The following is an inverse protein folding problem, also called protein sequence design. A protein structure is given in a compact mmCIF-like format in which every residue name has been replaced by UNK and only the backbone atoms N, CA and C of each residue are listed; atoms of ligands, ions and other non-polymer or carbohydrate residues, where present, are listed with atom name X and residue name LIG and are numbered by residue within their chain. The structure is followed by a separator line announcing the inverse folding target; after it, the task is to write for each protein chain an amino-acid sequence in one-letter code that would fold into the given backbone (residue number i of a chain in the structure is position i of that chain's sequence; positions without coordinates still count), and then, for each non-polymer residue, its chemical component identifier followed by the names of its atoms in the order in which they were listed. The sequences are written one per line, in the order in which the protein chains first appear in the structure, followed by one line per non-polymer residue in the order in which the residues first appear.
data_IF_783005831035
#
_entry.id   IF_783005831035
#
_cell.length_a   1.000
_cell.length_b   1.000
_cell.length_c   1.000
_cell.angle_alpha   90.00
_cell.angle_beta   90.00
_cell.angle_gamma   90.00
#
_symmetry.space_group_name_H-M   'P 1'
#
loop_
_entity.id
_entity.type
_entity.pdbx_description
1 polymer ?
#
# COMPACT_ATOMS: atom_id res chain seq x y z
N UNK A 1 58.90 43.57 9.81
CA UNK A 1 57.94 44.45 9.57
C UNK A 1 56.47 43.91 10.48
N UNK A 2 56.09 44.86 10.91
CA UNK A 2 55.91 46.00 11.13
C UNK A 2 55.68 47.08 9.94
N UNK A 3 54.63 47.87 9.73
CA UNK A 3 53.81 48.35 10.84
C UNK A 3 52.03 48.94 10.38
N UNK A 4 51.60 49.32 11.30
CA UNK A 4 49.90 49.76 10.69
C UNK A 4 50.04 51.06 9.99
N UNK A 5 48.96 52.17 10.50
CA UNK A 5 48.38 52.44 11.65
C UNK A 5 46.86 53.20 11.28
N UNK A 6 45.78 53.22 12.37
CA UNK A 6 45.06 54.22 12.72
C UNK A 6 43.40 54.64 12.00
N UNK A 7 42.81 55.25 12.88
CA UNK A 7 41.27 55.42 12.78
C UNK A 7 40.21 54.68 13.26
N UNK A 8 39.36 54.84 14.14
CA UNK A 8 39.29 56.07 14.79
C UNK A 8 37.48 57.43 14.44
N UNK A 9 36.37 57.22 14.56
CA UNK A 9 35.89 57.05 15.48
C UNK A 9 34.46 56.94 15.14
N UNK A 10 32.71 57.07 15.73
CA UNK A 10 32.72 56.95 16.82
C UNK A 10 30.87 56.77 16.80
N UNK A 11 30.55 56.72 18.44
CA UNK A 11 28.84 56.78 18.78
C UNK A 11 28.06 56.45 18.33
N UNK A 12 27.34 55.19 19.34
CA UNK A 12 25.89 55.39 20.02
C UNK A 12 24.73 55.65 19.40
N UNK A 13 23.75 54.34 19.30
CA UNK A 13 22.72 54.52 20.65
C UNK A 13 21.74 53.49 20.34
N UNK A 14 20.51 52.90 21.03
CA UNK A 14 20.43 52.55 22.24
C UNK A 14 18.95 52.25 22.29
N UNK A 15 18.79 51.08 23.44
CA UNK A 15 17.64 50.55 23.76
C UNK A 15 17.06 49.79 22.77
N UNK A 16 16.32 48.92 22.50
CA UNK A 16 15.99 47.73 23.78
C UNK A 16 13.93 48.16 23.68
N UNK A 17 13.11 47.00 23.71
CA UNK A 17 12.32 46.27 24.15
C UNK A 17 11.11 45.34 23.30
N UNK A 18 10.78 44.12 24.30
CA UNK A 18 9.60 43.72 23.64
C UNK A 18 9.81 43.07 22.37
N UNK A 19 9.17 41.51 22.19
CA UNK A 19 9.02 40.38 23.58
C UNK A 19 7.52 40.42 23.91
N UNK A 20 6.97 39.64 23.14
CA UNK A 20 5.62 38.88 23.27
C UNK A 20 6.17 37.05 23.12
N UNK A 21 5.72 36.48 23.79
CA UNK A 21 5.11 34.59 24.15
C UNK A 21 3.68 35.29 24.64
N UNK A 22 2.92 34.52 23.76
CA UNK A 22 1.53 34.12 24.44
C UNK A 22 1.13 32.28 25.15
N UNK A 23 1.69 32.36 26.30
CA UNK A 23 0.75 31.28 27.39
C UNK A 23 -0.56 30.97 27.20
N UNK A 24 -0.83 30.30 27.23
CA UNK A 24 -2.41 30.18 28.09
C UNK A 24 -2.14 28.42 29.00
N UNK A 25 -2.61 29.15 30.00
CA UNK A 25 -2.81 27.74 31.09
C UNK A 25 -3.74 28.19 32.16
N UNK A 26 -4.54 27.70 33.25
CA UNK A 26 -5.87 27.56 33.94
C UNK A 26 -5.97 28.75 34.81
N UNK A 27 -6.98 28.59 35.11
CA UNK A 27 -7.87 29.41 36.44
C UNK A 27 -8.90 29.70 36.57
N UNK A 28 -9.95 28.88 37.43
CA UNK A 28 -11.35 28.77 37.31
C UNK A 28 -11.81 28.96 38.93
N UNK A 29 -13.62 29.10 38.57
CA UNK A 29 -14.34 29.30 39.73
C UNK A 29 -15.43 29.31 38.61
N UNK A 30 -16.51 29.14 38.91
CA UNK A 30 -17.92 28.45 40.50
C UNK A 30 -18.84 28.23 40.51
N UNK A 31 -19.46 27.38 40.70
CA UNK A 31 -21.31 27.46 41.41
C UNK A 31 -21.47 27.61 40.03
N UNK A 32 -23.03 26.10 39.90
CA UNK A 32 -23.46 25.15 40.57
C UNK A 32 -24.75 24.26 39.95
N UNK A 33 -24.79 23.56 40.59
CA UNK A 33 -26.35 22.97 40.87
C UNK A 33 -26.50 21.70 40.13
N UNK A 34 -26.69 20.53 40.67
CA UNK A 34 -27.80 19.18 40.24
C UNK A 34 -27.98 18.60 38.60
N UNK A 35 -27.78 17.20 39.00
CA UNK A 35 -28.59 16.59 37.78
C UNK A 35 -28.14 14.80 37.42
N UNK A 36 -28.82 13.81 37.91
CA UNK A 36 -29.07 12.93 37.10
C UNK A 36 -27.20 11.55 37.17
N UNK A 37 -28.20 10.39 37.66
CA UNK A 37 -27.93 9.27 37.61
C UNK A 37 -26.91 8.85 36.73
N UNK A 38 -25.42 8.36 36.47
CA UNK A 38 -24.73 7.54 35.45
C UNK A 38 -25.21 6.15 35.74
N UNK A 39 -26.13 5.09 35.02
CA UNK A 39 -26.42 3.96 34.54
C UNK A 39 -25.26 3.46 33.56
N UNK A 40 -24.28 2.35 33.78
CA UNK A 40 -23.36 1.60 33.18
C UNK A 40 -23.80 1.68 31.75
N UNK A 41 -23.01 1.94 30.68
CA UNK A 41 -22.96 2.04 29.49
C UNK A 41 -22.37 0.73 29.30
N UNK A 42 -23.39 -0.20 28.36
CA UNK A 42 -23.23 -1.62 28.35
C UNK A 42 -22.34 -1.73 26.69
N UNK A 43 -21.35 -2.18 26.40
CA UNK A 43 -20.84 -2.70 25.37
C UNK A 43 -22.04 -2.98 24.72
N UNK A 44 -22.07 -2.29 23.01
CA UNK A 44 -23.17 -2.40 22.06
C UNK A 44 -22.00 -3.54 21.46
N UNK A 45 -22.66 -4.29 21.22
CA UNK A 45 -21.91 -5.56 20.97
C UNK A 45 -22.30 -5.27 19.18
N UNK A 46 -21.46 -5.39 18.35
CA UNK A 46 -21.47 -5.42 16.62
C UNK A 46 -21.94 -6.74 15.73
N UNK A 47 -23.40 -7.39 16.50
CA UNK A 47 -23.62 -8.85 16.23
C UNK A 47 -25.00 -8.79 15.82
N UNK A 48 -26.12 -8.00 16.66
CA UNK A 48 -27.20 -7.95 16.61
C UNK A 48 -28.06 -6.55 17.08
N UNK A 49 -28.66 -6.51 15.34
CA UNK A 49 -30.19 -6.23 15.30
C UNK A 49 -30.65 -5.93 13.56
N UNK A 50 -31.24 -6.53 13.34
CA UNK A 50 -31.40 -6.79 11.46
C UNK A 50 -30.29 -7.44 10.78
N UNK A 51 -30.78 -8.33 9.98
CA UNK A 51 -29.89 -9.00 8.51
C UNK A 51 -29.13 -10.23 9.08
N UNK A 52 -29.83 -11.74 9.46
CA UNK A 52 -29.17 -12.43 9.68
C UNK A 52 -29.35 -13.78 8.72
N UNK A 53 -30.33 -13.13 7.40
CA UNK A 53 -30.76 -14.10 7.01
C UNK A 53 -30.35 -14.00 5.16
N UNK A 54 -30.06 -12.50 5.10
CA UNK A 54 -29.32 -11.91 4.09
C UNK A 54 -27.67 -12.11 3.91
N UNK A 55 -27.44 -11.68 5.24
CA UNK A 55 -25.74 -11.96 5.50
C UNK A 55 -25.31 -13.48 5.37
N UNK A 56 -26.55 -14.35 5.60
CA UNK A 56 -26.12 -15.91 4.98
C UNK A 56 -26.34 -16.19 3.87
N UNK A 57 -27.62 -15.90 3.25
CA UNK A 57 -27.25 -15.45 1.56
C UNK A 57 -26.45 -15.28 1.13
N UNK A 58 -25.98 -14.11 1.47
CA UNK A 58 -24.66 -13.21 0.92
C UNK A 58 -23.45 -14.41 0.61
N UNK A 59 -22.88 -14.73 1.67
CA UNK A 59 -21.52 -15.81 2.28
C UNK A 59 -21.96 -16.50 1.24
N UNK A 60 -22.72 -17.79 1.27
CA UNK A 60 -23.51 -18.90 0.88
C UNK A 60 -23.11 -18.94 -0.67
N UNK A 61 -23.92 -17.62 -1.41
CA UNK A 61 -23.66 -16.92 -2.23
C UNK A 61 -22.23 -16.94 -3.07
N UNK A 62 -21.27 -16.45 -2.47
CA UNK A 62 -20.03 -15.96 -2.51
C UNK A 62 -19.34 -17.55 -2.53
N UNK A 63 -19.63 -18.09 -2.01
CA UNK A 63 -19.02 -19.46 -1.55
C UNK A 63 -19.43 -20.10 -3.11
N UNK A 64 -20.03 -20.17 -3.43
CA UNK A 64 -20.94 -20.80 -4.65
C UNK A 64 -20.54 -20.38 -5.94
N UNK A 65 -19.51 -19.03 -5.88
CA UNK A 65 -19.27 -18.68 -6.98
C UNK A 65 -18.05 -18.81 -6.88
N UNK A 66 -17.02 -18.50 -5.92
CA UNK A 66 -15.91 -18.32 -5.93
C UNK A 66 -15.05 -19.23 -5.89
N UNK A 67 -15.39 -20.54 -6.00
CA UNK A 67 -14.93 -21.86 -5.79
C UNK A 67 -13.28 -21.90 -5.19
N UNK A 68 -12.77 -21.26 -3.87
CA UNK A 68 -11.73 -21.14 -3.32
C UNK A 68 -11.89 -21.88 -2.29
N UNK A 69 -10.25 -22.23 -1.77
CA UNK A 69 -10.08 -22.95 -0.63
C UNK A 69 -9.39 -21.79 0.76
N UNK A 70 -9.74 -22.24 1.47
CA UNK A 70 -8.74 -22.26 2.73
C UNK A 70 -7.36 -22.21 2.86
N UNK A 71 -6.66 -21.77 3.58
CA UNK A 71 -5.12 -21.63 3.33
C UNK A 71 -4.36 -21.87 4.55
N UNK A 72 -3.33 -22.70 4.88
CA UNK A 72 -2.60 -22.59 5.83
C UNK A 72 -1.75 -21.40 6.42
N UNK A 73 -2.09 -21.21 7.56
CA UNK A 73 -1.36 -19.63 8.30
C UNK A 73 -0.51 -19.73 9.23
N UNK A 74 0.38 -21.13 9.13
CA UNK A 74 1.19 -21.19 10.19
C UNK A 74 2.44 -20.57 9.41
N UNK A 75 3.89 -19.93 10.48
CA UNK A 75 5.03 -19.71 10.44
C UNK A 75 5.68 -20.50 9.47
N UNK A 76 6.51 -19.85 8.88
CA UNK A 76 7.57 -20.66 7.85
C UNK A 76 8.52 -20.25 7.56
N UNK A 77 9.96 -20.76 7.63
CA UNK A 77 10.84 -20.00 7.31
C UNK A 77 11.67 -21.00 6.12
N UNK A 78 11.87 -20.60 5.33
CA UNK A 78 12.12 -20.64 3.89
C UNK A 78 13.58 -19.47 3.15
N UNK A 79 13.80 -20.55 2.15
CA UNK A 79 14.27 -20.27 0.67
C UNK A 79 13.66 -19.73 -0.50
N UNK A 80 13.62 -17.89 -1.25
CA UNK A 80 12.89 -18.45 -2.21
C UNK A 80 14.23 -17.82 -2.99
N UNK A 81 14.57 -18.34 -3.96
CA UNK A 81 15.66 -17.79 -4.80
C UNK A 81 17.16 -17.31 -4.02
N UNK A 82 17.40 -16.11 -4.31
CA UNK A 82 18.44 -15.84 -3.45
C UNK A 82 18.37 -15.20 -2.15
N UNK A 83 17.30 -15.39 -1.35
CA UNK A 83 16.45 -14.76 0.04
C UNK A 83 16.10 -15.95 0.88
N UNK A 84 16.40 -15.39 1.91
CA UNK A 84 15.47 -15.95 3.23
C UNK A 84 14.27 -15.20 3.21
N UNK A 85 13.26 -15.98 3.97
CA UNK A 85 11.79 -15.54 4.21
C UNK A 85 11.19 -15.96 5.04
N UNK A 86 10.73 -15.05 6.18
CA UNK A 86 10.24 -15.64 7.51
C UNK A 86 8.47 -15.38 7.10
N UNK A 87 8.25 -16.42 6.67
CA UNK A 87 6.19 -16.03 6.43
C UNK A 87 5.59 -16.27 7.62
N UNK A 88 4.37 -15.60 7.24
CA UNK A 88 3.71 -15.73 8.51
C UNK A 88 4.41 -15.41 10.02
N UNK A 89 5.44 -14.22 10.06
CA UNK A 89 6.50 -14.08 11.22
C UNK A 89 5.89 -13.21 11.84
N UNK A 90 5.03 -12.71 12.21
CA UNK A 90 4.24 -11.93 13.14
C UNK A 90 2.78 -12.14 12.85
N UNK A 91 1.94 -12.35 13.08
CA UNK A 91 0.40 -12.98 12.71
C UNK A 91 -0.39 -11.77 13.17
N UNK A 92 -1.44 -11.47 12.63
CA UNK A 92 -2.49 -10.77 12.87
C UNK A 92 -3.55 -11.93 13.42
N UNK A 93 -4.57 -11.03 14.49
CA UNK A 93 -5.51 -11.65 15.64
C UNK A 93 -6.83 -11.58 15.00
N UNK A 94 -6.74 -11.69 13.77
CA UNK A 94 -8.34 -11.91 13.05
C UNK A 94 -8.95 -12.83 13.58
N UNK A 95 -8.68 -14.09 13.97
CA UNK A 95 -8.81 -15.37 14.36
C UNK A 95 -9.39 -16.44 13.24
N UNK A 96 -9.85 -17.64 12.53
CA UNK A 96 -10.34 -17.76 11.58
C UNK A 96 -10.45 -16.88 10.53
N UNK A 97 -9.60 -17.29 8.95
CA UNK A 97 -10.41 -16.47 7.98
C UNK A 97 -10.40 -17.13 6.70
N UNK A 98 -11.57 -17.37 6.63
CA UNK A 98 -12.10 -18.15 5.26
C UNK A 98 -12.07 -17.04 3.45
N UNK A 99 -11.72 -18.55 2.99
CA UNK A 99 -10.84 -17.66 1.02
C UNK A 99 -11.85 -16.52 0.83
N UNK A 100 -13.27 -16.43 1.10
CA UNK A 100 -14.63 -16.04 0.81
C UNK A 100 -15.16 -14.58 1.29
N UNK A 101 -14.37 -14.76 2.34
CA UNK A 101 -15.03 -13.89 3.27
C UNK A 101 -14.12 -12.49 3.13
N UNK A 102 -13.19 -11.96 2.67
CA UNK A 102 -12.48 -10.52 2.66
C UNK A 102 -11.51 -10.65 1.51
N UNK A 103 -11.20 -9.05 1.57
CA UNK A 103 -9.72 -9.35 0.42
C UNK A 103 -8.54 -8.74 1.26
N UNK A 104 -7.53 -9.64 0.94
CA UNK A 104 -6.66 -9.39 1.43
C UNK A 104 -5.52 -7.90 0.71
N UNK A 105 -5.19 -6.61 0.94
CA UNK A 105 -4.13 -5.90 0.28
C UNK A 105 -2.64 -6.34 0.94
N UNK A 106 -2.10 -6.84 -0.36
CA UNK A 106 -1.26 -7.45 -0.77
C UNK A 106 0.27 -6.47 -1.04
N UNK A 107 1.07 -6.09 0.18
CA UNK A 107 2.03 -4.72 -0.07
C UNK A 107 3.48 -5.01 0.39
N UNK A 108 4.48 -4.38 0.40
CA UNK A 108 5.63 -4.54 0.35
C UNK A 108 6.89 -2.98 0.98
N UNK A 109 7.57 -3.42 1.98
CA UNK A 109 7.49 -1.62 2.57
C UNK A 109 9.34 -2.53 3.23
N UNK A 110 10.50 -1.00 3.07
CA UNK A 110 11.50 -1.30 4.27
C UNK A 110 10.43 -0.67 5.51
N UNK A 111 11.44 -0.50 6.57
CA UNK A 111 10.53 -0.26 7.72
C UNK A 111 10.53 1.76 7.91
N UNK A 112 10.88 2.25 6.99
CA UNK A 112 11.18 4.08 6.91
C UNK A 112 9.43 4.11 5.83
N UNK A 113 8.89 3.08 5.44
CA UNK A 113 7.34 3.21 4.61
C UNK A 113 6.27 3.23 5.72
N UNK A 114 6.47 2.37 7.10
CA UNK A 114 5.48 1.82 8.15
C UNK A 114 4.84 3.09 8.36
N UNK A 115 4.72 4.41 8.43
CA UNK A 115 3.85 5.51 8.54
C UNK A 115 2.78 5.47 8.01
N UNK A 116 3.06 4.75 6.62
CA UNK A 116 1.73 4.86 5.96
C UNK A 116 0.76 3.57 6.48
N UNK A 117 1.05 2.84 7.23
CA UNK A 117 0.48 1.84 7.69
C UNK A 117 -1.15 1.90 8.56
N UNK A 118 -1.22 3.18 9.46
CA UNK A 118 -2.38 3.55 9.73
C UNK A 118 -3.30 4.14 9.13
N UNK A 119 -2.73 5.26 8.43
CA UNK A 119 -3.76 5.46 7.15
C UNK A 119 -4.10 4.45 6.51
N UNK A 120 -3.75 3.74 5.82
CA UNK A 120 -3.79 2.77 5.26
C UNK A 120 -5.24 1.49 5.55
N UNK A 121 -4.73 1.59 7.11
CA UNK A 121 -5.96 0.24 7.82
C UNK A 121 -7.32 1.00 8.18
N UNK A 122 -6.79 2.77 8.74
CA UNK A 122 -8.23 3.31 8.98
C UNK A 122 -9.19 3.22 7.68
N UNK A 123 -8.64 2.57 6.71
CA UNK A 123 -9.67 2.96 5.10
C UNK A 123 -9.44 1.84 4.60
N UNK A 124 -9.02 0.55 4.84
CA UNK A 124 -9.09 -0.36 4.46
C UNK A 124 -9.69 -1.43 4.65
N UNK A 125 -9.86 -1.18 6.31
CA UNK A 125 -10.27 -2.08 7.56
C UNK A 125 -10.65 -3.84 7.20
N UNK A 126 -9.95 -4.14 7.02
CA UNK A 126 -9.89 -5.67 6.05
C UNK A 126 -8.44 -6.15 6.32
N UNK A 127 -8.29 -7.37 6.22
CA UNK A 127 -6.57 -8.03 5.95
C UNK A 127 -5.53 -7.46 5.22
N UNK A 128 -4.29 -7.38 6.12
CA UNK A 128 -3.42 -6.50 5.10
C UNK A 128 -2.07 -7.91 5.10
N UNK A 129 -1.52 -8.46 4.04
CA UNK A 129 -0.24 -8.80 4.46
C UNK A 129 0.78 -8.12 3.94
N UNK A 130 2.32 -7.99 4.56
CA UNK A 130 3.25 -7.11 4.36
C UNK A 130 4.47 -7.22 4.58
N UNK A 131 5.09 -7.59 3.11
CA UNK A 131 6.45 -8.13 3.21
C UNK A 131 7.71 -7.03 3.35
N UNK A 132 8.07 -6.80 4.46
CA UNK A 132 9.12 -6.76 4.91
C UNK A 132 10.81 -6.39 4.07
N UNK A 133 11.00 -5.52 3.69
CA UNK A 133 12.93 -6.36 3.36
C UNK A 133 13.75 -5.53 3.89
N UNK A 134 14.30 -6.00 5.01
CA UNK A 134 15.37 -6.35 6.56
C UNK A 134 16.25 -6.47 6.81
N UNK A 135 17.44 -6.19 5.60
CA UNK A 135 19.12 -6.68 5.37
C UNK A 135 19.58 -6.51 6.60
N UNK A 136 20.60 -7.64 6.71
CA UNK A 136 21.73 -7.35 7.77
C UNK A 136 21.26 -6.56 9.26
N UNK A 137 21.59 -4.78 9.43
CA UNK A 137 21.54 -4.20 10.36
C UNK A 137 19.79 -3.35 10.07
N UNK A 138 19.39 -3.91 8.83
CA UNK A 138 17.59 -3.05 9.32
C UNK A 138 16.62 -3.85 9.63
N UNK A 139 17.08 -5.49 9.92
CA UNK A 139 16.39 -6.25 10.89
C UNK A 139 15.55 -5.93 12.22
N UNK A 140 16.43 -5.38 12.88
CA UNK A 140 16.08 -5.25 14.34
C UNK A 140 15.04 -3.38 14.51
N UNK A 141 15.39 -2.84 13.65
CA UNK A 141 14.47 -1.50 13.53
C UNK A 141 13.37 -2.08 13.07
N UNK A 142 13.17 -2.98 11.77
CA UNK A 142 12.35 -3.06 11.21
C UNK A 142 11.04 -4.26 12.41
N UNK A 143 12.06 -4.77 13.26
CA UNK A 143 11.28 -5.82 14.46
C UNK A 143 10.72 -4.70 15.11
N UNK A 144 11.18 -3.74 15.42
CA UNK A 144 11.08 -2.65 16.49
C UNK A 144 10.01 -1.84 16.08
N UNK A 145 9.83 -1.79 15.07
CA UNK A 145 8.96 -1.06 14.09
C UNK A 145 7.47 -1.85 14.44
N UNK A 146 7.75 -3.00 13.59
CA UNK A 146 6.02 -3.72 13.95
C UNK A 146 5.91 -3.71 15.54
N UNK A 147 6.81 -3.70 16.59
CA UNK A 147 6.39 -3.63 18.33
C UNK A 147 5.75 -2.36 18.21
N UNK A 148 6.08 -1.69 17.87
CA UNK A 148 5.64 -0.14 18.05
C UNK A 148 4.62 0.35 17.60
N UNK A 149 4.35 -0.42 15.97
CA UNK A 149 2.45 -0.31 15.75
C UNK A 149 1.84 -1.27 16.37
N UNK A 150 1.89 -2.06 17.12
CA UNK A 150 1.51 -3.57 17.33
C UNK A 150 0.46 -2.52 18.66
N UNK A 151 1.43 -1.97 19.41
CA UNK A 151 2.20 -1.97 21.00
C UNK A 151 1.34 -0.59 21.54
N UNK A 152 2.21 0.58 20.49
CA UNK A 152 2.16 2.14 20.97
C UNK A 152 1.42 3.56 20.53
N UNK A 153 0.53 2.67 19.49
CA UNK A 153 -0.81 3.77 18.83
C UNK A 153 -1.85 3.66 19.61
N UNK A 154 -3.34 4.32 19.23
CA UNK A 154 -4.51 3.88 19.87
C UNK A 154 -5.11 3.72 18.65
N UNK A 155 -4.78 3.78 16.90
CA UNK A 155 -4.99 2.67 16.44
C UNK A 155 -3.77 1.08 16.24
N UNK A 156 -3.43 1.05 17.19
CA UNK A 156 -2.34 -0.53 16.99
C UNK A 156 -3.15 -1.71 17.31
N UNK A 157 -4.72 -1.28 17.96
CA UNK A 157 -5.65 -2.46 17.91
C UNK A 157 -5.79 -2.94 15.95
N UNK A 158 -5.77 -1.99 14.89
CA UNK A 158 -5.93 -2.46 13.31
C UNK A 158 -4.92 -3.15 12.93
N UNK A 159 -3.95 -2.74 13.40
CA UNK A 159 -2.23 -3.46 13.24
C UNK A 159 -2.18 -4.90 13.72
N UNK A 160 -3.29 -4.99 15.20
CA UNK A 160 -3.17 -6.53 15.64
C UNK A 160 -3.82 -7.63 15.36
N UNK A 161 -5.12 -6.66 14.53
CA UNK A 161 -6.51 -7.45 14.54
C UNK A 161 -6.00 -8.18 12.58
N UNK A 162 -4.96 -6.89 12.30
CA UNK A 162 -5.35 -7.04 10.44
C UNK A 162 -4.40 -7.46 9.63
N UNK A 163 -2.94 -7.01 10.47
CA UNK A 163 -1.83 -7.03 9.71
C UNK A 163 -0.89 -8.74 9.89
N UNK A 164 -0.63 -9.37 9.39
CA UNK A 164 0.51 -10.20 9.07
C UNK A 164 1.43 -9.76 8.32
N UNK A 165 2.68 -9.67 9.20
CA UNK A 165 4.19 -8.87 8.70
C UNK A 165 4.82 -10.73 8.49
N UNK A 166 5.72 -10.74 6.96
CA UNK A 166 6.37 -11.26 6.54
C UNK A 166 8.04 -10.58 6.60
N UNK A 167 9.15 -11.05 7.07
CA UNK A 167 10.53 -10.54 6.78
C UNK A 167 11.58 -11.34 5.36
N UNK A 168 11.91 -10.39 4.56
CA UNK A 168 12.79 -10.94 4.14
C UNK A 168 13.99 -10.53 3.54
N UNK A 169 15.38 -11.02 3.34
CA UNK A 169 16.46 -10.49 3.15
C UNK A 169 17.11 -11.77 2.44
N UNK A 170 18.49 -11.23 1.62
CA UNK A 170 19.08 -11.67 1.01
C UNK A 170 19.99 -12.67 1.23
N UNK A 171 20.35 -14.32 1.06
CA UNK A 171 21.61 -14.77 1.37
C UNK A 171 22.73 -14.69 1.67
N UNK A 172 22.82 -13.42 0.98
CA UNK A 172 24.37 -13.20 1.31
C UNK A 172 24.26 -11.72 2.45
N UNK A 173 23.70 -11.54 2.71
CA UNK A 173 22.99 -10.25 4.03
C UNK A 173 22.40 -10.58 5.23
N UNK A 174 22.64 -11.79 5.72
CA UNK A 174 21.31 -12.53 6.62
C UNK A 174 21.86 -11.59 8.11
N UNK A 175 21.01 -11.50 8.80
CA UNK A 175 21.08 -10.68 10.07
C UNK A 175 22.09 -11.14 11.04
N UNK A 176 22.54 -10.51 11.82
CA UNK A 176 22.87 -11.35 13.02
C UNK A 176 22.32 -12.22 13.92
N UNK A 177 21.23 -11.85 14.50
CA UNK A 177 20.17 -12.40 15.21
C UNK A 177 18.62 -12.78 14.30
N UNK A 178 18.08 -13.66 14.35
CA UNK A 178 16.96 -13.21 14.11
C UNK A 178 16.09 -14.72 14.89
N UNK A 179 15.34 -13.78 15.71
CA UNK A 179 14.31 -14.62 16.82
C UNK A 179 13.21 -15.55 16.18
N UNK A 180 13.35 -16.50 16.46
CA UNK A 180 12.13 -17.51 16.34
C UNK A 180 10.92 -16.60 16.76
N UNK A 181 9.73 -17.16 15.73
CA UNK A 181 8.43 -16.06 15.75
C UNK A 181 7.63 -15.76 17.41
N UNK A 182 8.01 -17.10 17.66
CA UNK A 182 6.93 -17.07 19.00
C UNK A 182 7.61 -16.18 20.07
N UNK A 183 9.38 -15.82 19.80
CA UNK A 183 10.03 -14.64 20.74
C UNK A 183 10.11 -13.60 20.46
N UNK A 184 9.82 -13.08 18.92
CA UNK A 184 10.00 -12.00 18.07
C UNK A 184 9.43 -10.73 18.84
N UNK A 185 8.44 -10.46 19.14
CA UNK A 185 7.42 -9.43 20.55
C UNK A 185 8.08 -9.33 21.37
N UNK A 186 9.08 -10.62 22.24
CA UNK A 186 9.31 -10.38 23.41
C UNK A 186 11.14 -9.49 23.30
N UNK A 187 11.14 -8.50 24.33
CA UNK A 187 10.53 -7.68 25.25
C UNK A 187 9.57 -7.18 24.39
N UNK A 188 8.32 -6.30 24.88
CA UNK A 188 7.33 -5.50 24.13
C UNK A 188 8.16 -3.81 24.05
N UNK A 189 8.12 -3.52 22.88
CA UNK A 189 8.49 -2.19 22.78
C UNK A 189 8.25 -0.58 23.77
N UNK A 190 9.61 -0.20 24.27
CA UNK A 190 9.11 1.18 24.88
C UNK A 190 8.46 2.06 24.29
N UNK A 191 7.30 2.20 24.24
CA UNK A 191 6.86 3.39 23.62
C UNK A 191 6.66 4.96 24.20
N UNK A 192 7.64 5.05 25.76
CA UNK A 192 8.47 6.14 25.45
C UNK A 192 9.11 7.13 24.68
N UNK A 193 9.98 5.81 23.81
CA UNK A 193 10.69 5.95 22.65
C UNK A 193 10.21 6.64 21.66
N UNK A 194 10.67 6.80 20.72
CA UNK A 194 10.13 7.93 19.12
C UNK A 194 10.19 6.23 18.77
N UNK A 195 8.86 6.42 17.05
CA UNK A 195 8.55 5.44 15.98
C UNK A 195 9.85 5.30 15.60
N UNK A 196 10.19 3.74 15.30
CA UNK A 196 11.69 3.26 15.10
C UNK A 196 12.20 4.05 12.78
N UNK A 197 10.62 4.46 12.91
CA UNK A 197 10.84 4.89 11.30
C UNK A 197 10.79 6.35 11.11
N UNK A 198 10.80 7.03 12.16
CA UNK A 198 10.66 8.42 12.44
C UNK A 198 11.40 9.19 12.41
N UNK A 199 12.15 10.43 11.19
CA UNK A 199 13.37 10.70 11.13
C UNK A 199 14.74 10.39 10.65
N UNK A 200 14.10 8.59 10.16
CA UNK A 200 15.44 8.18 9.19
C UNK A 200 15.87 8.41 8.24
N UNK A 201 17.10 9.09 8.29
CA UNK A 201 18.02 9.68 6.89
C UNK A 201 18.43 8.30 6.19
N UNK A 202 18.18 8.12 4.98
CA UNK A 202 18.32 7.01 3.89
C UNK A 202 19.76 6.39 4.06
N UNK A 203 20.76 7.54 4.81
CA UNK A 203 22.51 6.89 4.98
C UNK A 203 22.61 5.85 5.97
N UNK A 204 21.51 5.69 7.02
CA UNK A 204 21.53 4.93 7.83
C UNK A 204 21.02 3.04 8.10
N UNK A 205 20.29 3.16 6.74
CA UNK A 205 19.95 2.05 6.05
C UNK A 205 21.32 1.27 5.98
N UNK A 206 21.11 0.16 6.22
CA UNK A 206 22.00 -1.17 5.64
C UNK A 206 21.77 -1.10 4.17
N UNK A 207 20.77 -1.49 3.64
CA UNK A 207 20.88 -1.45 2.42
C UNK A 207 21.18 -0.17 1.45
N UNK A 208 21.14 0.86 1.80
CA UNK A 208 22.17 1.98 1.35
C UNK A 208 23.17 2.01 1.64
N UNK A 209 23.98 1.85 2.67
CA UNK A 209 25.39 1.44 3.59
C UNK A 209 26.18 0.60 2.14
N UNK A 210 25.28 -0.79 2.01
CA UNK A 210 25.73 -1.67 1.35
C UNK A 210 25.44 -1.80 -0.68
N UNK A 211 24.97 -0.56 -1.11
CA UNK A 211 24.25 0.25 -2.28
C UNK A 211 23.33 -1.17 -2.82
N UNK A 212 22.71 -1.59 -2.26
CA UNK A 212 21.38 -2.92 -2.80
C UNK A 212 20.49 -2.15 -3.47
N UNK A 213 20.25 -2.58 -4.58
CA UNK A 213 18.62 -2.58 -5.03
C UNK A 213 17.92 -3.25 -4.24
N UNK A 214 16.65 -2.38 -4.25
CA UNK A 214 15.33 -3.04 -3.74
C UNK A 214 14.97 -4.43 -4.33
N UNK A 215 14.12 -5.42 -3.69
CA UNK A 215 13.85 -6.90 -4.64
C UNK A 215 12.32 -6.61 -4.24
N UNK A 216 12.03 -5.60 -5.29
CA UNK A 216 10.68 -5.21 -4.97
C UNK A 216 9.20 -6.20 -5.03
N UNK A 217 9.73 -7.03 -6.41
CA UNK A 217 9.08 -8.23 -6.85
C UNK A 217 9.15 -9.49 -5.56
N UNK A 218 10.10 -9.54 -5.29
CA UNK A 218 10.31 -10.72 -4.09
C UNK A 218 9.12 -10.47 -3.05
N UNK A 219 9.06 -9.40 -2.86
CA UNK A 219 7.99 -8.45 -1.85
C UNK A 219 6.45 -8.87 -1.67
N UNK A 220 6.43 -8.55 -3.33
CA UNK A 220 5.10 -8.43 -3.67
C UNK A 220 4.65 -10.25 -4.17
N UNK A 221 5.48 -10.85 -4.42
CA UNK A 221 4.99 -12.50 -4.28
C UNK A 221 5.13 -13.15 -3.18
N UNK A 222 5.58 -12.59 -1.67
CA UNK A 222 5.52 -13.05 -0.39
C UNK A 222 4.63 -12.55 -0.31
N UNK A 223 4.29 -11.36 -0.22
CA UNK A 223 2.59 -11.15 0.56
C UNK A 223 1.72 -11.86 -0.07
N UNK A 224 1.21 -11.79 -1.53
CA UNK A 224 0.60 -12.11 -2.59
C UNK A 224 0.64 -13.98 -2.29
N UNK A 225 1.58 -14.70 -2.11
CA UNK A 225 1.92 -16.07 -2.03
C UNK A 225 1.48 -16.22 -0.43
N UNK A 226 1.12 -15.50 0.23
CA UNK A 226 1.00 -15.36 1.79
C UNK A 226 -0.56 -14.84 2.56
N UNK A 227 -1.06 -14.08 1.30
CA UNK A 227 -2.67 -14.02 1.60
C UNK A 227 -3.40 -15.57 1.35
N UNK A 228 -4.65 -15.29 2.11
CA UNK A 228 -5.62 -16.38 2.28
C UNK A 228 -6.84 -16.21 1.84
N UNK A 229 -6.96 -15.10 1.04
CA UNK A 229 -8.19 -14.42 0.60
C UNK A 229 -7.90 -15.07 -0.95
N UNK A 230 -9.08 -15.45 -1.67
CA UNK A 230 -9.31 -15.60 -3.30
C UNK A 230 -8.79 -14.25 -3.62
N UNK A 231 -9.24 -12.99 -3.44
CA UNK A 231 -9.06 -11.59 -3.98
C UNK A 231 -8.17 -11.13 -3.36
N UNK A 232 -7.23 -10.42 -4.03
CA UNK A 232 -5.98 -9.84 -3.34
C UNK A 232 -6.02 -8.94 -3.87
N UNK A 233 -5.51 -7.57 -3.24
CA UNK A 233 -5.01 -6.07 -4.02
C UNK A 233 -3.65 -6.08 -3.52
N UNK A 234 -2.87 -6.17 -5.22
CA UNK A 234 -1.41 -5.77 -4.74
C UNK A 234 -0.98 -4.90 -5.29
N UNK A 235 -0.71 -4.06 -4.13
CA UNK A 235 -0.41 -2.78 -4.20
C UNK A 235 0.48 -2.42 -3.25
N UNK A 236 1.09 -0.49 -3.80
CA UNK A 236 2.25 -0.05 -2.92
C UNK A 236 1.59 0.68 -1.50
N UNK A 237 2.61 0.22 -0.30
CA UNK A 237 2.02 0.47 0.68
C UNK A 237 1.37 2.11 0.82
N UNK A 238 1.88 2.77 0.12
CA UNK A 238 1.62 4.60 -0.02
C UNK A 238 0.42 4.64 -0.93
N UNK A 239 -0.51 3.58 -1.17
CA UNK A 239 -1.47 3.82 -1.59
C UNK A 239 -2.90 3.76 -1.26
N UNK A 240 -3.46 4.52 -0.85
CA UNK A 240 -5.19 4.32 0.14
C UNK A 240 -6.20 4.10 -0.63
N UNK A 241 -6.71 3.26 -0.14
CA UNK A 241 -8.02 2.93 -0.75
C UNK A 241 -9.26 4.24 -0.25
N UNK A 242 -10.01 3.82 -1.26
CA UNK A 242 -11.84 4.58 -1.09
C UNK A 242 -12.41 3.52 0.44
N UNK A 243 -12.55 4.29 1.52
CA UNK A 243 -13.23 3.16 2.45
C UNK A 243 -14.75 2.25 1.73
N UNK A 244 -14.63 0.83 2.45
CA UNK A 244 -16.05 0.10 2.06
C UNK A 244 -15.75 -0.52 0.69
N UNK A 245 -14.25 -0.42 0.63
CA UNK A 245 -14.33 -0.98 -1.61
C UNK A 245 -14.01 -2.43 -1.00
N UNK A 246 -14.02 -3.36 0.09
CA UNK A 246 -13.83 -4.53 -0.09
C UNK A 246 -15.34 -4.86 0.43
N UNK A 247 -16.25 -4.34 1.05
CA UNK A 247 -17.64 -4.58 1.37
C UNK A 247 -18.54 -4.63 -0.46
N UNK A 248 -18.32 -3.56 -0.87
CA UNK A 248 -18.99 -3.39 -2.31
C UNK A 248 -18.36 -4.12 -3.19
N UNK A 249 -17.21 -4.17 -2.78
CA UNK A 249 -16.49 -5.16 -4.14
C UNK A 249 -16.91 -6.80 -3.80
N UNK A 250 -17.28 -7.44 -2.72
CA UNK A 250 -17.45 -8.60 -2.60
C UNK A 250 -19.21 -8.66 -2.73
N UNK A 251 -19.96 -7.55 -2.59
CA UNK A 251 -21.53 -7.53 -3.38
C UNK A 251 -21.50 -7.47 -4.47
N UNK A 252 -20.99 -6.69 -5.38
CA UNK A 252 -20.52 -6.70 -6.73
C UNK A 252 -19.96 -8.15 -7.39
N UNK A 253 -19.29 -8.94 -6.58
CA UNK A 253 -19.31 -10.00 -7.04
C UNK A 253 -20.83 -11.11 -6.97
N UNK A 254 -21.11 -10.99 -5.60
CA UNK A 254 -21.90 -11.91 -5.31
C UNK A 254 -23.80 -10.95 -6.13
N UNK A 255 -23.41 -10.01 -6.59
CA UNK A 255 -24.07 -10.20 -7.93
C UNK A 255 -24.36 -11.32 -8.94
N UNK A 256 -23.34 -11.19 -9.07
CA UNK A 256 -23.06 -12.09 -9.94
C UNK A 256 -23.29 -11.75 -11.75
N UNK A 257 -23.46 -10.30 -12.12
CA UNK A 257 -24.34 -10.15 -13.01
C UNK A 257 -23.34 -10.36 -14.45
N UNK A 258 -24.13 -10.12 -15.69
CA UNK A 258 -23.64 -11.05 -16.95
C UNK A 258 -22.35 -10.56 -17.45
N UNK A 259 -21.88 -9.27 -17.40
CA UNK A 259 -20.86 -8.85 -17.57
C UNK A 259 -19.33 -9.75 -16.61
N UNK A 260 -19.90 -10.00 -15.19
CA UNK A 260 -19.13 -11.06 -14.40
C UNK A 260 -19.21 -12.71 -14.81
N UNK A 261 -19.84 -12.83 -16.08
CA UNK A 261 -20.02 -13.81 -16.75
C UNK A 261 -19.26 -14.72 -18.32
N UNK A 262 -17.97 -13.33 -18.00
CA UNK A 262 -17.56 -13.95 -19.12
C UNK A 262 -16.58 -14.70 -19.39
N UNK A 263 -16.24 -15.46 -20.26
CA UNK A 263 -14.96 -16.50 -19.87
C UNK A 263 -13.64 -16.54 -20.00
N UNK A 264 -13.24 -14.64 -20.62
CA UNK A 264 -11.74 -14.68 -19.70
C UNK A 264 -11.20 -14.36 -18.42
N UNK A 265 -10.05 -14.81 -18.34
CA UNK A 265 -9.48 -14.21 -17.09
C UNK A 265 -9.79 -12.88 -17.15
N UNK A 266 -9.78 -12.50 -15.75
CA UNK A 266 -9.66 -10.97 -15.19
C UNK A 266 -9.50 -10.01 -14.00
N UNK A 267 -9.28 -9.45 -14.27
CA UNK A 267 -8.55 -8.44 -13.27
C UNK A 267 -9.63 -6.65 -12.89
N UNK A 268 -9.80 -6.37 -11.54
CA UNK A 268 -10.13 -5.35 -11.05
C UNK A 268 -9.63 -4.13 -11.03
N UNK A 269 -8.86 -3.16 -12.13
CA UNK A 269 -8.33 -2.15 -11.60
C UNK A 269 -8.90 -1.03 -11.25
N UNK A 270 -7.91 -0.32 -10.27
CA UNK A 270 -8.69 0.88 -9.86
C UNK A 270 -7.77 2.19 -9.90
N UNK A 271 -8.67 2.98 -10.13
CA UNK A 271 -8.25 4.62 -10.76
C UNK A 271 -7.41 4.92 -9.35
N UNK A 272 -6.22 5.72 -10.19
CA UNK A 272 -5.47 6.37 -9.33
C UNK A 272 -5.41 7.39 -9.99
N UNK A 273 -4.88 8.22 -8.15
CA UNK A 273 -4.78 9.54 -7.98
C UNK A 273 -3.79 10.41 -7.04
N UNK A 274 -3.69 11.27 -7.01
CA UNK A 274 -2.27 12.11 -6.50
C UNK A 274 -3.43 13.05 -5.81
N UNK A 275 -2.91 13.50 -4.18
CA UNK A 275 -3.74 14.58 -3.99
C UNK A 275 -2.76 15.46 -3.29
N UNK A 276 -3.25 17.05 -3.35
CA UNK A 276 -2.39 17.77 -2.25
C UNK A 276 -2.39 17.59 -1.45
N UNK A 277 -0.47 17.71 -0.84
CA UNK A 277 -0.54 17.78 1.09
C UNK A 277 -1.08 18.24 1.75
N UNK A 278 -1.91 19.50 1.12
CA UNK A 278 -2.67 19.90 2.10
C UNK A 278 -4.44 20.06 2.21
N UNK A 279 -4.79 19.42 1.85
CA UNK A 279 -5.97 18.71 1.49
C UNK A 279 -6.17 17.22 2.11
N UNK A 280 -7.39 16.73 2.59
CA UNK A 280 -7.65 15.61 3.05
C UNK A 280 -7.91 14.59 1.73
N UNK A 281 -7.56 13.22 1.99
CA UNK A 281 -7.43 12.07 1.54
C UNK A 281 -9.13 11.93 1.14
N UNK A 282 -9.91 12.28 -0.14
CA UNK A 282 -10.86 12.29 -0.22
C UNK A 282 -11.86 10.26 0.09
N UNK A 283 -12.92 10.31 0.61
CA UNK A 283 -13.60 9.42 0.99
C UNK A 283 -14.25 8.63 -0.05
N UNK A 284 -14.83 9.10 -0.56
CA UNK A 284 -15.99 9.21 -1.88
C UNK A 284 -15.27 9.97 -3.20
N UNK A 285 -15.96 9.05 -4.71
CA UNK A 285 -15.93 9.89 -5.59
C UNK A 285 -16.09 11.26 -5.85
N UNK A 286 -17.58 11.88 -5.10
CA UNK A 286 -18.59 12.85 -4.50
C UNK A 286 -16.92 13.84 -4.57
N UNK A 287 -16.21 13.44 -3.48
CA UNK A 287 -15.15 14.12 -2.93
C UNK A 287 -14.21 14.53 -3.72
N UNK A 288 -13.84 13.21 -4.28
CA UNK A 288 -12.45 13.43 -5.66
C UNK A 288 -12.66 14.11 -6.72
N UNK A 289 -14.37 14.55 -7.21
CA UNK A 289 -14.45 14.84 -8.50
C UNK A 289 -14.31 16.33 -8.07
N UNK A 290 -14.55 17.00 -7.06
CA UNK A 290 -14.40 18.04 -5.98
C UNK A 290 -13.17 18.51 -6.10
N UNK A 291 -12.35 17.66 -5.67
CA UNK A 291 -11.02 17.96 -5.55
C UNK A 291 -9.99 17.93 -6.71
N UNK A 292 -10.23 17.40 -7.58
CA UNK A 292 -10.09 17.45 -9.36
C UNK A 292 -10.28 18.76 -9.61
N UNK A 293 -11.84 19.14 -9.51
CA UNK A 293 -12.35 20.12 -9.80
C UNK A 293 -11.41 21.98 -9.54
N UNK A 294 -10.87 21.23 -8.09
CA UNK A 294 -10.40 22.65 -7.56
C UNK A 294 -9.10 22.62 -7.76
N UNK A 295 -8.41 21.63 -8.57
CA UNK A 295 -6.73 21.70 -8.58
C UNK A 295 -6.27 20.67 -7.82
N UNK A 296 -6.80 20.36 -6.56
CA UNK A 296 -6.61 19.98 -5.88
C UNK A 296 -5.92 18.51 -5.63
N UNK A 297 -6.37 17.88 -6.47
CA UNK A 297 -6.23 16.31 -7.08
C UNK A 297 -5.46 16.44 -8.79
N UNK A 298 -5.08 15.07 -9.11
CA UNK A 298 -4.79 15.04 -10.27
C UNK A 298 -4.92 13.63 -10.38
N UNK A 299 -5.05 13.43 -11.80
CA UNK A 299 -4.40 11.51 -12.31
C UNK A 299 -2.73 11.40 -11.96
N UNK A 300 -2.77 10.10 -11.26
CA UNK A 300 -1.46 9.36 -11.17
C UNK A 300 -0.68 10.27 -11.98
N UNK A 301 0.57 10.36 -11.96
CA UNK A 301 1.69 10.51 -12.48
C UNK A 301 1.69 11.37 -13.68
N UNK A 302 0.76 12.54 -13.77
CA UNK A 302 0.67 13.84 -14.69
C UNK A 302 1.43 14.44 -14.51
N UNK A 303 2.13 14.83 -13.83
CA UNK A 303 3.29 15.91 -13.41
C UNK A 303 4.70 14.94 -13.80
N UNK A 304 4.39 13.07 -14.06
CA UNK A 304 5.75 12.41 -14.24
C UNK A 304 6.08 12.06 -15.53
N UNK A 305 4.64 11.38 -16.26
CA UNK A 305 4.97 11.15 -17.62
C UNK A 305 3.41 10.69 -17.68
N UNK A 306 2.66 11.85 -18.33
CA UNK A 306 1.00 11.68 -18.36
C UNK A 306 0.80 10.81 -19.83
N UNK A 307 1.34 10.18 -20.23
CA UNK A 307 1.65 9.19 -21.12
C UNK A 307 1.30 7.86 -21.12
N UNK A 308 2.33 7.78 -20.22
CA UNK A 308 2.67 6.23 -19.36
C UNK A 308 1.68 5.30 -18.60
N UNK A 309 0.91 6.92 -18.02
CA UNK A 309 -0.27 5.82 -16.54
C UNK A 309 -2.07 6.16 -17.26
N UNK A 310 -2.00 6.14 -19.03
CA UNK A 310 -3.58 6.27 -19.86
C UNK A 310 -4.48 5.29 -19.33
N UNK A 311 -5.13 5.57 -18.39
CA UNK A 311 -6.40 4.17 -18.37
C UNK A 311 -7.04 4.47 -19.11
N UNK A 312 -8.13 3.33 -19.91
CA UNK A 312 -9.22 3.47 -20.50
C UNK A 312 -10.34 4.44 -19.74
N UNK A 313 -10.88 4.87 -21.02
CA UNK A 313 -11.93 5.52 -20.33
C UNK A 313 -12.13 6.40 -19.64
N UNK A 314 -10.72 7.08 -19.21
CA UNK A 314 -10.06 7.60 -17.48
C UNK A 314 -10.96 8.95 -17.73
N UNK A 315 -11.31 9.33 -18.50
CA UNK A 315 -12.21 11.15 -18.76
C UNK A 315 -13.75 11.09 -18.65
N UNK A 316 -14.14 9.93 -19.22
CA UNK A 316 -15.24 9.46 -18.96
C UNK A 316 -15.79 8.90 -17.46
N UNK A 317 -14.76 8.04 -16.97
CA UNK A 317 -14.59 7.64 -15.61
C UNK A 317 -14.95 8.73 -14.87
N UNK A 318 -14.32 9.64 -14.86
CA UNK A 318 -13.89 11.14 -14.18
C UNK A 318 -14.96 11.95 -14.26
N UNK A 319 -15.39 11.79 -15.37
CA UNK A 319 -16.65 12.64 -15.05
C UNK A 319 -18.39 12.02 -15.29
N UNK A 320 -17.66 10.43 -15.33
CA UNK A 320 -19.32 9.57 -14.69
C UNK A 320 -19.74 10.06 -13.04
N UNK A 321 -20.99 9.99 -12.58
CA UNK A 321 -21.43 10.71 -11.38
C UNK A 321 -20.87 9.21 -10.54
N UNK A 322 -21.08 9.49 -8.95
CA UNK A 322 -21.03 8.08 -7.78
C UNK A 322 -22.62 7.56 -7.99
N UNK A 323 -22.02 6.45 -8.07
CA UNK A 323 -23.30 5.17 -7.35
C UNK A 323 -23.51 4.95 -6.06
N UNK A 324 -24.59 4.23 -5.88
CA UNK A 324 -24.63 3.63 -3.99
C UNK A 324 -23.55 2.51 -3.86
N UNK A 325 -23.90 1.77 -5.27
CA UNK A 325 -23.19 0.63 -6.19
C UNK A 325 -21.76 0.61 -6.77
N UNK A 326 -21.20 -0.48 -6.14
CA UNK A 326 -20.01 -0.58 -7.03
C UNK A 326 -20.13 -1.53 -8.37
N UNK A 327 -19.51 -1.48 -9.38
CA UNK A 327 -20.34 -1.93 -10.68
C UNK A 327 -18.99 -1.63 -11.54
N UNK A 328 -18.63 -2.69 -12.93
CA UNK A 328 -18.22 -2.41 -13.91
C UNK A 328 -18.11 -1.36 -15.11
N UNK A 329 -18.00 -0.11 -15.05
CA UNK A 329 -17.75 0.69 -15.28
C UNK A 329 -16.97 0.85 -17.28
N UNK A 330 -16.03 -0.30 -17.12
CA UNK A 330 -15.56 -0.38 -18.56
C UNK A 330 -14.56 -1.81 -18.74
N UNK A 331 -14.86 -2.17 -19.80
CA UNK A 331 -13.79 -3.35 -20.07
C UNK A 331 -12.48 -3.49 -20.91
N UNK A 332 -11.56 -2.81 -20.45
CA UNK A 332 -9.87 -2.79 -20.99
C UNK A 332 -9.64 -3.38 -21.66
N UNK A 333 -8.18 -3.20 -22.42
CA UNK A 333 -7.15 -4.38 -22.66
C UNK A 333 -5.57 -3.62 -22.67
N UNK A 334 -4.74 -4.06 -22.54
CA UNK A 334 -3.25 -3.75 -22.48
C UNK A 334 -3.20 -4.19 -23.56
N UNK A 335 -3.22 -3.41 -24.65
CA UNK A 335 -3.23 -3.81 -26.07
C UNK A 335 -3.15 -2.05 -27.06
N UNK A 336 -2.58 -2.00 -27.70
CA UNK A 336 -2.33 -0.60 -28.91
C UNK A 336 -2.35 0.74 -28.05
N UNK A 337 -2.54 1.54 -27.78
CA UNK A 337 -2.50 2.91 -27.17
C UNK A 337 -2.45 2.32 -25.45
N UNK A 338 -2.72 1.66 -25.07
CA UNK A 338 -2.82 0.98 -23.63
C UNK A 338 -1.75 -0.18 -23.15
N UNK A 339 -0.99 -0.58 -24.26
CA UNK A 339 -0.12 -1.13 -24.26
C UNK A 339 1.03 -1.51 -23.25
N UNK A 340 1.37 0.21 -22.32
CA UNK A 340 2.27 0.39 -21.58
C UNK A 340 1.34 0.90 -20.15
N UNK A 341 0.11 0.22 -20.08
CA UNK A 341 -0.80 0.56 -18.41
C UNK A 341 -0.07 -0.40 -17.55
N UNK A 342 0.35 0.31 -16.51
CA UNK A 342 0.45 -0.60 -15.17
C UNK A 342 -0.61 0.08 -14.08
N UNK A 343 -1.49 -0.93 -14.12
CA UNK A 343 -3.05 -0.90 -13.43
C UNK A 343 -2.29 -1.52 -12.18
N UNK A 344 -2.74 -0.86 -11.06
CA UNK A 344 -3.13 -1.81 -9.72
C UNK A 344 -4.42 -1.97 -9.74
N UNK A 345 -4.52 -3.42 -9.11
CA UNK A 345 -5.82 -4.15 -9.29
C UNK A 345 -6.16 -4.75 -7.87
N UNK A 346 -7.31 -5.41 -8.35
CA UNK A 346 -7.93 -6.72 -7.53
C UNK A 346 -7.82 -7.22 -7.93
N UNK A 347 -7.45 -9.20 -8.26
CA UNK A 347 -6.93 -9.71 -8.69
C UNK A 347 -7.46 -11.04 -7.72
N UNK A 348 -6.60 -12.34 -8.03
CA UNK A 348 -6.24 -13.68 -7.17
C UNK A 348 -5.11 -14.04 -7.37
N UNK A 349 -4.86 -15.36 -6.24
CA UNK A 349 -3.96 -16.09 -6.94
C UNK A 349 -3.52 -16.81 -7.93
N UNK A 350 -4.56 -16.77 -9.08
CA UNK A 350 -4.34 -17.26 -10.86
C UNK A 350 -3.51 -16.36 -11.28
N UNK A 351 -3.37 -15.30 -11.26
CA UNK A 351 -2.81 -14.14 -12.25
C UNK A 351 -0.92 -14.13 -12.11
N UNK A 352 -0.43 -14.13 -13.08
CA UNK A 352 1.03 -14.19 -13.23
C UNK A 352 1.82 -13.22 -12.01
N UNK A 353 2.62 -13.89 -11.89
CA UNK A 353 3.65 -13.12 -10.57
C UNK A 353 3.99 -12.51 -11.30
N UNK A 354 5.23 -11.38 -10.40
CA UNK A 354 6.00 -10.76 -10.57
C UNK A 354 7.32 -10.97 -11.03
N UNK A 355 7.86 -10.30 -11.96
CA UNK A 355 9.58 -11.18 -12.00
C UNK A 355 10.66 -10.59 -11.00
N UNK A 356 11.28 -11.46 -10.38
CA UNK A 356 11.34 -11.36 -8.93
C UNK A 356 13.12 -10.48 -9.42
N UNK A 357 13.42 -10.73 -10.51
CA UNK A 357 14.73 -9.97 -10.99
C UNK A 357 14.87 -8.72 -11.19
N UNK A 358 13.49 -8.34 -10.84
CA UNK A 358 13.49 -6.53 -11.08
C UNK A 358 13.30 -5.61 -9.96
N UNK A 359 14.18 -4.81 -10.10
CA UNK A 359 14.09 -3.56 -8.71
C UNK A 359 13.25 -2.51 -9.10
N UNK A 360 13.09 -1.65 -8.12
CA UNK A 360 12.26 -0.35 -7.89
C UNK A 360 13.41 0.68 -8.94
N UNK A 361 14.72 0.50 -7.80
CA UNK A 361 15.40 1.35 -8.59
C UNK A 361 15.55 0.97 -10.27
N UNK A 362 15.38 -0.14 -10.92
CA UNK A 362 15.35 -0.03 -12.31
C UNK A 362 14.08 -0.18 -13.08
N UNK A 363 13.10 0.35 -12.36
CA UNK A 363 11.64 0.52 -12.84
C UNK A 363 10.72 -0.52 -13.93
N UNK A 364 10.27 -0.31 -14.32
CA UNK A 364 9.55 -1.09 -15.17
C UNK A 364 9.10 -2.68 -14.85
N UNK A 365 9.06 -2.56 -13.49
CA UNK A 365 8.71 -3.56 -12.59
C UNK A 365 7.10 -4.47 -12.49
N UNK A 366 6.48 -3.90 -13.48
CA UNK A 366 5.18 -4.49 -13.44
C UNK A 366 4.75 -4.80 -14.93
N UNK A 367 5.80 -4.08 -15.74
CA UNK A 367 5.88 -4.30 -17.08
C UNK A 367 5.55 -5.70 -18.06
N UNK A 368 6.34 -6.40 -17.02
CA UNK A 368 6.77 -7.91 -17.54
C UNK A 368 5.14 -8.97 -16.95
N UNK A 369 4.73 -8.59 -15.95
CA UNK A 369 3.32 -8.98 -15.44
C UNK A 369 2.32 -8.37 -16.10
N UNK A 370 2.28 -7.78 -16.82
CA UNK A 370 1.69 -6.91 -17.85
C UNK A 370 1.32 -7.46 -19.17
N UNK A 371 2.62 -7.96 -19.91
CA UNK A 371 2.84 -8.37 -20.58
C UNK A 371 1.87 -10.47 -20.71
N UNK A 372 2.21 -11.08 -19.62
CA UNK A 372 1.89 -12.10 -19.42
C UNK A 372 0.46 -12.23 -19.80
N UNK A 373 -0.32 -11.14 -18.40
CA UNK A 373 -2.02 -10.57 -18.90
C UNK A 373 -2.48 -10.29 -20.25
N UNK A 374 -1.83 -9.72 -20.62
CA UNK A 374 -2.13 -9.32 -22.20
C UNK A 374 -2.29 -11.06 -23.01
N UNK A 375 -1.25 -11.33 -22.92
CA UNK A 375 -1.26 -12.34 -24.00
C UNK A 375 -2.26 -13.73 -23.43
N UNK A 376 -2.42 -13.95 -22.18
CA UNK A 376 -3.77 -14.56 -21.17
C UNK A 376 -5.17 -14.26 -21.59
N UNK A 377 -5.08 -13.14 -22.50
CA UNK A 377 -6.33 -11.98 -22.75
C UNK A 377 -7.09 -11.77 -21.35
N UNK A 378 -6.56 -11.65 -20.60
CA UNK A 378 -7.02 -10.72 -19.02
C UNK A 378 -8.30 -9.90 -20.09
N UNK A 379 -9.23 -9.82 -19.53
CA UNK A 379 -10.66 -8.33 -19.44
C UNK A 379 -9.84 -7.38 -17.88
N UNK A 380 -9.76 -6.26 -18.43
CA UNK A 380 -9.73 -5.45 -17.21
C UNK A 380 -11.12 -4.78 -16.82
N UNK A 381 -11.21 -5.20 -16.00
CA UNK A 381 -12.73 -4.49 -15.54
C UNK A 381 -12.74 -3.51 -14.44
N UNK A 382 -12.49 -2.14 -15.06
CA UNK A 382 -12.44 -1.21 -14.49
C UNK A 382 -13.88 -0.37 -13.80
N UNK A 383 -13.42 -0.45 -12.19
CA UNK A 383 -14.59 -0.05 -11.47
C UNK A 383 -14.79 0.87 -11.55
N UNK A 384 -16.54 1.25 -11.42
CA UNK A 384 -17.01 2.62 -11.98
C UNK A 384 -16.77 3.67 -10.40
N UNK A 385 -16.24 3.30 -8.96
CA UNK A 385 -16.22 3.59 -7.76
C UNK A 385 -15.13 3.51 -7.26
N UNK A 386 -14.39 2.66 -7.60
CA UNK A 386 -13.29 2.19 -6.77
C UNK A 386 -11.92 3.23 -7.25
N UNK A 387 -11.31 3.58 -6.17
CA UNK A 387 -10.32 4.53 -6.51
C UNK A 387 -8.92 4.05 -5.57
N UNK A 388 -7.38 3.98 -5.76
CA UNK A 388 -6.85 4.78 -4.84
C UNK A 388 -6.05 5.65 -5.02
N UNK A 389 -6.01 6.54 -3.93
CA UNK A 389 -5.16 7.50 -3.57
C UNK A 389 -3.75 7.59 -3.13
N UNK A 390 -2.74 8.13 -3.92
CA UNK A 390 -1.74 8.17 -3.35
C UNK A 390 -1.37 9.20 -2.18
N UNK A 391 -0.82 8.78 -1.15
CA UNK A 391 -0.25 9.61 0.18
C UNK A 391 -0.17 11.04 -0.42
N UNK A 392 -0.84 12.08 0.41
CA UNK A 392 -1.27 13.51 0.18
C UNK A 392 0.17 14.03 -0.32
N UNK A 393 0.13 14.65 -1.44
CA UNK A 393 1.61 15.18 -2.33
C UNK A 393 1.68 14.80 -3.42
N UNK A 394 1.33 16.00 -4.59
CA UNK A 394 1.71 15.41 -5.90
C UNK A 394 3.22 15.08 -5.93
N UNK A 395 3.02 14.11 -6.68
CA UNK A 395 4.72 13.61 -7.02
C UNK A 395 5.30 14.24 -8.28
N UNK A 396 6.49 15.44 -7.99
CA UNK A 396 7.30 16.16 -9.13
C UNK A 396 8.52 15.48 -9.61
N UNK A 397 8.61 15.28 -10.66
CA UNK A 397 10.07 14.72 -11.56
C UNK A 397 11.26 15.56 -10.91
N UNK A 398 11.39 14.43 -10.15
CA UNK A 398 13.28 14.87 -9.84
C UNK A 398 14.09 13.44 -10.52
N UNK A 399 15.18 14.48 -11.50
CA UNK A 399 16.30 13.70 -12.23
C UNK A 399 17.10 13.50 -11.50
N UNK A 400 17.32 11.75 -11.61
CA UNK A 400 18.29 10.63 -11.09
C UNK A 400 18.82 10.16 -12.47
N UNK A 401 20.51 10.75 -12.53
CA UNK A 401 21.10 9.69 -13.39
C UNK A 401 21.71 8.38 -13.23
N UNK A 402 21.79 8.09 -11.83
CA UNK A 402 21.93 7.10 -11.66
C UNK A 402 20.95 6.32 -11.35
N UNK A 403 19.37 6.47 -10.83
CA UNK A 403 18.43 5.93 -11.47
C UNK A 403 18.28 4.93 -13.01
N UNK A 404 18.70 6.45 -13.75
CA UNK A 404 18.17 5.68 -15.07
C UNK A 404 19.41 5.41 -15.55
N UNK A 405 20.31 5.53 -15.33
CA UNK A 405 21.48 4.08 -15.45
C UNK A 405 20.80 2.86 -15.19
N UNK A 406 20.70 2.71 -14.29
CA UNK A 406 20.14 1.33 -13.53
C UNK A 406 18.94 0.67 -14.48
N UNK A 407 18.18 2.00 -15.11
CA UNK A 407 16.76 2.24 -15.79
C UNK A 407 17.41 1.08 -17.10
N UNK A 408 18.06 1.78 -17.58
CA UNK A 408 18.96 0.85 -18.87
C UNK A 408 19.58 -0.07 -18.35
N UNK A 409 19.76 -0.26 -17.67
CA UNK A 409 20.47 -1.29 -17.24
C UNK A 409 19.11 -3.01 -17.32
N UNK A 410 18.29 -2.30 -16.75
CA UNK A 410 17.11 -3.19 -16.15
C UNK A 410 16.12 -3.29 -17.91
N UNK A 411 16.00 -2.23 -18.73
CA UNK A 411 15.70 -2.20 -19.96
C UNK A 411 16.16 -3.45 -20.81
N UNK A 412 17.34 -3.38 -20.74
CA UNK A 412 18.28 -4.68 -21.54
C UNK A 412 18.19 -5.77 -20.90
N UNK A 413 18.44 -6.17 -19.74
CA UNK A 413 18.15 -7.17 -18.89
C UNK A 413 16.29 -7.79 -19.15
N UNK A 414 15.39 -6.63 -19.63
CA UNK A 414 13.94 -7.13 -19.81
C UNK A 414 14.16 -7.26 -21.49
N UNK A 415 14.46 -7.30 -22.39
CA UNK A 415 14.64 -7.14 -23.85
C UNK A 415 15.78 -8.48 -24.24
N UNK A 416 16.75 -8.94 -23.86
CA UNK A 416 17.48 -9.73 -24.23
C UNK A 416 17.09 -11.20 -22.88
N UNK A 417 16.49 -11.14 -22.29
CA UNK A 417 16.98 -12.16 -21.47
C UNK A 417 15.44 -12.08 -21.08
N UNK A 418 14.43 -11.56 -20.35
CA UNK A 418 12.89 -12.20 -19.64
C UNK A 418 11.52 -12.19 -20.64
N UNK A 419 12.15 -10.71 -21.86
CA UNK A 419 11.32 -10.71 -23.17
C UNK A 419 11.23 -12.18 -23.84
N UNK A 420 12.09 -12.67 -24.63
CA UNK A 420 12.38 -14.30 -25.23
C UNK A 420 11.44 -15.16 -24.40
N UNK A 421 12.23 -15.46 -22.81
CA UNK A 421 11.49 -16.22 -21.58
C UNK A 421 9.93 -16.55 -21.47
N UNK A 422 9.25 -15.19 -21.53
CA UNK A 422 7.72 -14.72 -21.24
C UNK A 422 7.51 -15.07 -22.63
N UNK A 423 8.01 -14.87 -23.46
CA UNK A 423 7.29 -15.77 -25.00
C UNK A 423 7.50 -16.91 -25.63
N UNK A 424 8.01 -18.11 -24.43
CA UNK A 424 8.18 -19.07 -24.72
C UNK A 424 7.20 -19.63 -23.48
N UNK A 425 7.11 -18.97 -22.06
CA UNK A 425 6.56 -19.26 -20.85
C UNK A 425 4.98 -19.10 -20.98
N UNK A 426 4.57 -17.95 -21.86
CA UNK A 426 3.05 -18.05 -21.77
C UNK A 426 2.74 -18.00 -23.57
N UNK A 427 3.90 -18.18 -24.58
CA UNK A 427 3.36 -17.37 -25.69
C UNK A 427 3.43 -16.28 -26.40
N UNK A 428 2.87 -15.81 -27.50
CA UNK A 428 3.37 -14.75 -28.41
C UNK A 428 1.38 -14.34 -28.76
N UNK A 429 1.40 -13.05 -28.58
CA UNK A 429 0.01 -12.28 -29.12
C UNK A 429 0.08 -11.09 -29.96
N UNK A 430 -0.29 -10.66 -30.98
CA UNK A 430 -0.52 -9.27 -31.26
C UNK A 430 -1.10 -8.30 -30.52
N UNK A 431 -0.09 -6.95 -30.56
CA UNK A 431 -0.48 -6.37 -29.84
C UNK A 431 -0.27 -5.90 -28.38
N UNK A 432 0.34 -7.04 -27.80
CA UNK A 432 1.08 -7.11 -26.60
C UNK A 432 2.49 -6.82 -26.56
N UNK A 433 2.93 -6.09 -25.87
CA UNK A 433 4.58 -5.80 -25.24
C UNK A 433 4.66 -5.79 -23.85
N UNK A 434 5.94 -5.25 -23.50
CA UNK A 434 6.60 -5.40 -22.68
C UNK A 434 6.32 -3.93 -22.23
#
# INVERSE_FOLDING_TARGET
SQNGPNGSNNNNNNNNRGGTEVLYQDGGNGQGVNGGGVGGAGLLNVSDIFSTTASIDFDVKLRSILNCHDRDYEPYIGQRGDFWVLKNYVRAEHGELRCHEAITYTTHADYTFLDNLIPLLERWNAPVSLAMHAPGTDFQPTVNAIKYLRDCLAESHLVRQFVTFHIYFSSKHIPKNVPKYEKVLEPPYNCSLPAPYFNVSSSQLYKTAKKLLYPVNVGRNIARDAAMTHFILASDIELYPNPGLVHKFLEMIARNEPVLQRKNPRVFPLSIFEVDSTSPVPRDKTELQELLRNGKAISFHKRVCSSCHGVPKSKEWIAANETDDLGVFHIGKRVGYFVHWEPIYIGTHADPHYDERLSWEGKSDKMTQGYALCVLDYDFHILDNGFLVHKPGIKVLKKDPKRAMLAAKTNQLIKKIIYPELQVMYGSRKGCAV
#
